data_IF_235891116980
#
_entry.id   IF_235891116980
#
_cell.length_a   1.000
_cell.length_b   1.000
_cell.length_c   1.000
_cell.angle_alpha   90.00
_cell.angle_beta   90.00
_cell.angle_gamma   90.00
#
_symmetry.space_group_name_H-M   'P 1'
#
loop_
_entity.id
_entity.type
_entity.pdbx_description
1 polymer ?
#
# COMPACT_ATOMS: atom_id res chain seq x y z
N UNK A 1 26.70 -0.31 10.83
CA UNK A 1 25.82 1.19 11.35
C UNK A 1 25.03 1.47 10.22
N UNK A 2 25.11 1.66 9.15
CA UNK A 2 24.44 2.10 8.33
C UNK A 2 22.92 1.04 7.33
N UNK A 3 23.93 -0.14 7.82
CA UNK A 3 23.48 -1.28 7.05
C UNK A 3 22.58 -1.83 8.34
N UNK A 4 23.33 -2.18 9.55
CA UNK A 4 21.97 -2.43 10.62
C UNK A 4 20.66 -1.66 10.80
N UNK A 5 20.88 -0.17 10.46
CA UNK A 5 19.81 0.69 10.54
C UNK A 5 18.82 0.70 9.53
N UNK A 6 19.49 0.35 8.18
CA UNK A 6 18.41 -0.19 7.22
C UNK A 6 17.95 -1.50 7.26
N UNK A 7 17.95 -2.34 7.64
CA UNK A 7 17.97 -3.89 8.34
C UNK A 7 16.84 -3.34 9.15
N UNK A 8 16.84 -2.95 10.34
CA UNK A 8 16.04 -2.41 10.91
C UNK A 8 14.79 -1.70 10.76
N UNK A 9 15.20 -0.26 9.76
CA UNK A 9 14.16 -0.12 9.40
C UNK A 9 13.02 -0.52 8.46
N UNK A 10 13.66 -1.60 7.70
CA UNK A 10 12.77 -2.43 6.85
C UNK A 10 12.22 -3.52 7.60
N UNK A 11 12.68 -4.08 8.65
CA UNK A 11 11.97 -4.99 9.79
C UNK A 11 11.09 -4.17 10.21
N UNK A 12 11.21 -2.91 10.74
CA UNK A 12 10.00 -2.65 11.51
C UNK A 12 8.90 -1.92 10.37
N UNK A 13 9.03 -1.68 9.09
CA UNK A 13 7.91 -0.97 8.29
C UNK A 13 6.82 -2.61 8.21
N UNK A 14 7.96 -3.82 7.80
CA UNK A 14 7.03 -4.84 7.86
C UNK A 14 6.21 -5.20 8.89
N UNK A 15 6.71 -5.04 10.02
CA UNK A 15 6.24 -5.12 10.82
C UNK A 15 4.42 -3.88 10.69
N UNK A 16 5.33 -2.88 10.93
CA UNK A 16 4.36 -1.81 10.68
C UNK A 16 3.26 -2.66 10.02
N UNK A 17 3.21 -2.81 8.85
CA UNK A 17 2.22 -3.54 7.36
C UNK A 17 0.92 -3.91 8.21
N UNK A 18 2.04 -5.44 8.63
CA UNK A 18 1.19 -6.58 9.54
C UNK A 18 -0.09 -5.81 10.58
N UNK A 19 0.75 -4.64 11.06
CA UNK A 19 0.10 -4.47 12.44
C UNK A 19 -1.13 -3.56 12.22
N UNK A 20 -1.18 -3.00 10.82
CA UNK A 20 -2.06 -1.75 10.52
C UNK A 20 -3.55 -2.17 10.09
N UNK A 21 -3.00 -4.20 9.82
CA UNK A 21 -4.40 -4.54 9.54
C UNK A 21 -4.94 -5.02 10.87
N UNK A 22 -4.07 -5.55 11.79
CA UNK A 22 -4.44 -5.46 13.52
C UNK A 22 -5.20 -4.17 13.83
N UNK A 23 -4.71 -3.34 13.69
CA UNK A 23 -4.95 -2.26 14.34
C UNK A 23 -5.95 -1.65 13.48
N UNK A 24 -6.69 -1.88 12.37
CA UNK A 24 -8.41 -1.88 11.98
C UNK A 24 -8.96 -2.65 12.21
N UNK A 25 -9.34 -4.05 12.18
CA UNK A 25 -9.57 -4.96 13.58
C UNK A 25 -10.14 -4.40 14.73
N UNK A 26 -9.08 -4.08 16.04
CA UNK A 26 -8.82 -3.47 17.23
C UNK A 26 -10.23 -1.91 16.82
N UNK A 27 -9.72 -1.13 15.72
CA UNK A 27 -10.40 0.09 15.62
C UNK A 27 -12.17 -0.82 15.67
N UNK A 28 -12.62 -1.26 14.67
CA UNK A 28 -13.85 -1.91 14.50
C UNK A 28 -14.52 -2.45 15.60
N UNK A 29 -13.62 -3.26 16.43
CA UNK A 29 -13.96 -3.69 17.79
C UNK A 29 -14.11 -2.75 18.34
N UNK A 30 -13.27 -1.28 18.74
CA UNK A 30 -13.63 -0.63 19.67
C UNK A 30 -15.03 0.10 19.38
N UNK A 31 -14.96 0.75 18.16
CA UNK A 31 -16.47 0.79 17.92
C UNK A 31 -17.21 0.46 18.06
N UNK A 32 -17.21 -0.66 17.77
CA UNK A 32 -18.80 -1.92 18.14
C UNK A 32 -19.00 -1.39 19.56
N UNK A 33 -17.96 -1.91 20.36
CA UNK A 33 -18.18 -2.02 21.59
C UNK A 33 -18.54 -0.32 22.51
N UNK A 34 -18.24 0.33 22.05
CA UNK A 34 -18.56 1.61 22.09
C UNK A 34 -19.73 1.92 22.20
N UNK A 35 -20.29 1.72 20.63
CA UNK A 35 -21.70 1.85 20.17
C UNK A 35 -22.81 0.60 21.09
N UNK A 36 -22.12 -0.22 21.45
CA UNK A 36 -22.50 -1.45 22.54
C UNK A 36 -23.45 -0.30 23.66
N UNK A 37 -22.12 0.23 24.48
CA UNK A 37 -22.25 0.28 25.88
C UNK A 37 -22.92 1.76 25.68
N UNK A 38 -23.00 2.75 24.44
CA UNK A 38 -24.08 3.88 23.79
C UNK A 38 -25.47 3.71 24.27
N UNK A 39 -25.85 2.57 23.44
CA UNK A 39 -26.92 1.68 23.70
C UNK A 39 -27.81 1.38 24.92
N UNK A 40 -26.67 0.63 25.69
CA UNK A 40 -26.90 0.27 26.90
C UNK A 40 -27.38 1.36 28.08
N UNK A 41 -26.45 2.31 28.17
CA UNK A 41 -26.70 3.63 29.20
C UNK A 41 -27.81 4.31 28.24
N UNK A 42 -27.75 4.84 27.39
CA UNK A 42 -29.24 5.35 26.50
C UNK A 42 -30.41 5.48 27.55
N UNK A 43 -31.14 4.16 27.89
CA UNK A 43 -32.44 3.69 28.50
C UNK A 43 -32.25 4.08 29.81
N UNK A 44 -31.02 4.28 30.93
CA UNK A 44 -30.63 4.62 31.87
C UNK A 44 -31.36 6.10 32.55
N UNK A 45 -31.56 6.69 33.84
CA UNK A 45 -31.98 7.85 33.43
C UNK A 45 -30.73 8.82 34.26
N UNK A 46 -29.47 8.21 33.76
CA UNK A 46 -27.94 9.22 33.48
C UNK A 46 -27.57 9.64 32.28
N UNK A 47 -28.87 9.82 30.92
CA UNK A 47 -28.36 10.46 29.75
C UNK A 47 -29.59 11.22 29.91
N UNK A 48 -30.05 12.41 30.95
CA UNK A 48 -31.36 13.34 30.77
C UNK A 48 -31.64 13.93 28.87
N UNK A 49 -32.79 13.18 28.26
CA UNK A 49 -33.45 13.99 27.41
C UNK A 49 -33.23 15.39 26.81
N UNK A 50 -32.73 15.86 26.18
CA UNK A 50 -32.05 17.26 25.39
C UNK A 50 -33.35 17.99 25.49
N UNK A 51 -35.32 17.44 25.58
CA UNK A 51 -35.88 18.29 25.97
C UNK A 51 -36.25 18.63 27.56
N UNK A 52 -35.59 17.76 28.51
CA UNK A 52 -35.93 17.76 30.01
C UNK A 52 -35.03 18.68 30.35
N UNK A 53 -33.86 19.08 29.79
CA UNK A 53 -32.99 20.21 30.25
C UNK A 53 -33.70 21.56 29.58
N UNK A 54 -34.23 21.37 28.60
CA UNK A 54 -34.90 22.56 28.24
C UNK A 54 -36.17 22.78 28.70
N UNK A 55 -36.75 21.49 29.57
CA UNK A 55 -37.86 22.38 30.01
C UNK A 55 -37.46 22.64 31.88
N UNK A 56 -36.34 22.20 32.29
CA UNK A 56 -35.98 22.50 33.63
C UNK A 56 -35.27 24.28 33.31
N UNK A 57 -34.96 24.71 32.40
CA UNK A 57 -34.09 25.80 32.30
C UNK A 57 -35.79 26.78 32.51
N UNK A 58 -37.02 26.83 31.67
CA UNK A 58 -37.83 27.73 31.35
C UNK A 58 -38.50 27.97 32.73
N UNK A 59 -38.37 27.68 33.49
CA UNK A 59 -38.70 28.23 35.46
C UNK A 59 -38.41 29.26 35.88
N UNK A 60 -37.22 29.56 35.78
CA UNK A 60 -35.98 30.65 36.46
C UNK A 60 -35.16 31.06 36.08
N UNK A 61 -36.08 32.01 35.01
CA UNK A 61 -35.40 33.37 33.88
C UNK A 61 -35.66 34.89 35.08
N UNK A 62 -35.95 34.76 36.59
CA UNK A 62 -35.61 35.41 37.23
C UNK A 62 -34.85 35.69 38.58
N UNK A 63 -33.99 34.95 38.23
CA UNK A 63 -32.97 34.56 39.32
C UNK A 63 -31.37 35.08 38.90
N UNK A 64 -31.28 35.77 37.47
CA UNK A 64 -29.92 35.57 36.80
C UNK A 64 -29.00 36.30 37.18
N UNK A 65 -28.37 36.62 38.07
CA UNK A 65 -27.06 37.33 38.32
C UNK A 65 -26.17 36.36 39.21
N UNK A 66 -27.02 35.15 40.17
CA UNK A 66 -25.98 34.59 40.90
C UNK A 66 -25.56 33.11 40.08
N UNK A 67 -25.69 33.06 38.98
CA UNK A 67 -25.60 31.81 38.28
C UNK A 67 -24.67 32.04 37.47
N UNK A 68 -24.08 33.09 36.62
CA UNK A 68 -22.69 33.21 36.10
C UNK A 68 -21.42 33.23 36.57
N UNK A 69 -21.33 32.90 37.92
CA UNK A 69 -20.51 32.84 38.94
C UNK A 69 -20.36 31.44 39.37
N UNK A 70 -20.85 30.41 39.04
CA UNK A 70 -21.06 28.84 39.10
C UNK A 70 -21.23 28.18 37.81
N UNK A 71 -20.94 28.85 37.16
CA UNK A 71 -19.98 28.32 35.85
C UNK A 71 -18.14 28.27 36.24
N UNK A 72 -18.20 28.41 37.25
CA UNK A 72 -16.81 27.28 37.44
C UNK A 72 -17.13 25.51 37.06
N UNK A 73 -16.73 25.09 35.98
CA UNK A 73 -16.36 23.85 35.59
C UNK A 73 -16.51 23.54 36.94
N UNK A 74 -17.52 22.98 37.64
CA UNK A 74 -17.81 21.92 38.17
C UNK A 74 -17.03 20.60 38.05
N UNK A 75 -16.25 20.12 38.60
CA UNK A 75 -16.25 18.48 38.10
C UNK A 75 -17.66 18.03 37.81
N UNK A 76 -17.71 17.77 36.11
CA UNK A 76 -18.76 17.44 35.46
C UNK A 76 -18.68 16.40 36.22
N UNK A 77 -20.49 15.70 36.98
CA UNK A 77 -21.10 14.55 37.71
C UNK A 77 -20.97 14.10 35.92
N UNK A 78 -19.74 12.92 36.03
CA UNK A 78 -19.16 12.53 34.82
C UNK A 78 -20.40 11.49 34.08
N UNK A 79 -21.55 11.81 33.56
CA UNK A 79 -22.65 11.10 32.84
C UNK A 79 -21.84 9.95 32.16
N UNK A 80 -21.95 9.08 32.48
CA UNK A 80 -20.90 7.72 31.57
C UNK A 80 -21.71 7.51 29.94
N UNK A 81 -21.10 7.89 29.02
CA UNK A 81 -21.20 7.16 28.19
C UNK A 81 -23.02 7.97 26.86
N UNK A 82 -22.69 8.93 27.52
CA UNK A 82 -23.75 9.68 26.79
C UNK A 82 -23.49 10.34 25.64
N UNK A 83 -22.46 10.75 25.10
CA UNK A 83 -22.14 11.29 23.71
C UNK A 83 -20.74 9.84 22.72
N UNK A 84 -20.98 9.70 22.06
CA UNK A 84 -20.53 8.62 21.26
C UNK A 84 -19.14 8.93 21.12
N UNK A 85 -18.13 9.83 21.22
CA UNK A 85 -17.02 10.08 21.49
C UNK A 85 -16.39 9.83 22.52
N UNK A 86 -17.18 10.17 23.69
CA UNK A 86 -16.87 10.43 24.67
C UNK A 86 -17.14 8.48 25.51
N UNK A 87 -17.55 7.62 25.18
CA UNK A 87 -18.07 6.25 24.74
C UNK A 87 -16.81 5.75 24.03
N UNK A 88 -16.40 6.28 23.06
CA UNK A 88 -15.31 5.58 22.58
C UNK A 88 -13.65 6.09 23.42
N UNK A 89 -13.61 6.89 23.73
CA UNK A 89 -12.68 7.53 24.78
C UNK A 89 -12.40 6.44 25.92
N UNK A 90 -13.60 6.79 26.66
CA UNK A 90 -13.89 5.37 28.15
C UNK A 90 -13.55 4.02 27.54
N UNK A 91 -14.06 3.51 26.25
CA UNK A 91 -13.67 2.38 26.04
C UNK A 91 -12.01 2.33 25.38
N UNK A 92 -11.71 3.00 24.93
CA UNK A 92 -10.04 3.19 24.75
C UNK A 92 -8.97 3.21 25.89
N UNK A 93 -9.58 3.78 26.83
CA UNK A 93 -8.82 4.06 28.17
C UNK A 93 -8.94 2.93 29.31
N UNK A 94 -10.00 2.00 28.75
CA UNK A 94 -10.45 0.41 29.23
C UNK A 94 -9.30 -0.49 28.52
N UNK A 95 -9.63 -0.17 27.61
CA UNK A 95 -8.04 -0.84 26.18
C UNK A 95 -7.12 -0.57 27.13
N UNK A 96 -6.46 0.71 27.39
CA UNK A 96 -5.23 0.99 28.71
C UNK A 96 -5.64 -0.02 29.73
N UNK A 97 -6.18 0.09 30.58
CA UNK A 97 -6.55 -0.89 31.93
C UNK A 97 -6.40 -0.28 32.70
N UNK A 98 -6.96 1.52 31.96
CA UNK A 98 -7.54 2.60 33.14
C UNK A 98 -9.46 2.42 33.13
N UNK A 99 -9.91 1.81 34.60
CA UNK A 99 -11.07 1.67 34.19
C UNK A 99 -11.38 2.53 35.49
N UNK A 100 -12.73 2.65 35.32
CA UNK A 100 -13.50 3.71 36.72
C UNK A 100 -14.30 2.80 36.85
N UNK A 101 -14.72 2.08 37.99
CA UNK A 101 -15.70 1.27 39.14
C UNK A 101 -16.85 1.79 39.07
N UNK A 102 -16.81 2.97 39.40
CA UNK A 102 -17.78 3.62 39.62
C UNK A 102 -18.93 3.75 39.09
N UNK A 103 -18.47 4.07 37.71
CA UNK A 103 -19.16 4.31 36.13
C UNK A 103 -20.28 3.15 36.08
N UNK A 104 -19.99 1.66 36.34
CA UNK A 104 -20.67 0.39 36.18
C UNK A 104 -21.42 -0.18 37.45
N UNK A 105 -21.15 0.67 38.96
CA UNK A 105 -21.75 0.13 39.62
C UNK A 105 -23.21 -0.50 39.25
N UNK A 106 -23.83 0.53 39.30
CA UNK A 106 -25.24 0.37 38.94
C UNK A 106 -25.92 -0.39 37.93
N UNK A 107 -24.96 -0.33 36.62
CA UNK A 107 -25.91 -1.65 35.67
C UNK A 107 -24.93 -3.03 35.42
N UNK A 108 -25.46 -4.16 35.87
CA UNK A 108 -25.10 -5.73 36.10
C UNK A 108 -24.37 -6.03 34.72
N UNK A 109 -25.70 -5.66 33.44
CA UNK A 109 -25.27 -6.08 32.01
C UNK A 109 -24.06 -5.10 31.58
N UNK A 110 -23.47 -3.79 31.53
CA UNK A 110 -23.12 -2.93 31.91
C UNK A 110 -21.29 -3.67 32.58
N UNK A 111 -21.31 -4.03 33.90
CA UNK A 111 -20.03 -5.30 34.27
C UNK A 111 -20.14 -6.57 33.59
N UNK A 112 -20.90 -6.70 32.88
CA UNK A 112 -20.86 -8.14 32.12
C UNK A 112 -19.86 -8.03 30.71
N UNK A 113 -20.49 -7.04 29.99
CA UNK A 113 -20.19 -6.71 28.89
C UNK A 113 -18.63 -6.05 29.74
N UNK A 114 -18.58 -5.10 30.23
CA UNK A 114 -16.94 -4.53 30.49
C UNK A 114 -15.91 -6.26 31.05
N UNK A 115 -16.46 -6.98 31.47
CA UNK A 115 -15.41 -8.15 31.38
C UNK A 115 -15.63 -8.87 30.18
N UNK A 116 -16.37 -9.25 29.54
CA UNK A 116 -16.22 -9.69 28.19
C UNK A 116 -15.41 -9.14 27.87
N UNK A 117 -15.75 -7.49 27.78
CA UNK A 117 -14.14 -6.84 26.62
C UNK A 117 -12.87 -7.13 27.32
N UNK A 118 -12.64 -6.84 28.69
CA UNK A 118 -11.50 -7.14 29.08
C UNK A 118 -11.34 -8.95 28.71
N UNK A 119 -11.47 -9.82 28.88
CA UNK A 119 -10.98 -10.80 28.37
C UNK A 119 -10.94 -11.26 26.78
N UNK A 120 -11.58 -10.61 25.67
CA UNK A 120 -11.62 -10.70 24.32
C UNK A 120 -10.86 -9.96 24.11
N UNK A 121 -10.72 -8.29 24.29
CA UNK A 121 -9.83 -7.43 23.52
C UNK A 121 -8.97 -7.51 24.59
N UNK A 122 -8.14 -7.43 25.49
CA UNK A 122 -7.19 -7.25 26.20
C UNK A 122 -6.88 -8.64 26.20
N UNK A 123 -6.82 -9.87 26.71
CA UNK A 123 -6.20 -10.56 26.69
C UNK A 123 -6.09 -11.57 25.14
N UNK A 124 -6.90 -11.92 24.55
CA UNK A 124 -7.17 -12.69 23.18
C UNK A 124 -6.26 -11.72 22.11
N UNK A 125 -6.12 -10.39 22.13
CA UNK A 125 -5.68 -9.43 21.14
C UNK A 125 -4.05 -9.07 21.23
N UNK A 126 -3.86 -8.68 22.80
CA UNK A 126 -2.82 -8.91 23.52
C UNK A 126 -1.57 -10.47 23.06
N UNK A 127 -2.20 -11.47 23.31
CA UNK A 127 -1.53 -12.57 22.58
C UNK A 127 -1.44 -12.70 21.08
N UNK A 128 -2.50 -12.54 20.66
CA UNK A 128 -2.25 -12.33 18.75
C UNK A 128 -0.85 -11.09 18.70
N UNK A 129 -1.15 -10.09 19.15
CA UNK A 129 -0.21 -8.76 18.93
C UNK A 129 1.10 -9.43 19.03
N UNK A 130 1.08 -10.13 20.39
CA UNK A 130 2.48 -10.48 20.86
C UNK A 130 3.15 -12.00 19.32
N UNK A 131 2.17 -12.74 19.14
CA UNK A 131 2.42 -13.58 18.31
C UNK A 131 2.56 -13.08 16.53
N UNK A 132 2.10 -11.93 16.39
CA UNK A 132 2.29 -11.65 15.01
C UNK A 132 3.91 -10.89 14.75
N UNK A 133 3.94 -10.28 16.00
CA UNK A 133 5.45 -9.27 16.11
C UNK A 133 6.14 -10.17 16.46
N UNK A 134 6.57 -11.20 16.62
CA UNK A 134 6.74 -12.50 17.06
C UNK A 134 7.50 -13.42 15.70
N UNK A 135 6.28 -13.45 14.95
CA UNK A 135 6.72 -14.24 13.97
C UNK A 135 7.35 -13.07 12.95
N UNK A 136 6.88 -11.88 12.48
CA UNK A 136 7.06 -10.81 11.67
C UNK A 136 8.96 -10.94 12.22
N UNK A 137 9.62 -10.74 13.54
CA UNK A 137 10.54 -11.03 14.24
C UNK A 137 11.62 -11.57 13.59
N UNK A 138 10.90 -13.07 13.55
CA UNK A 138 11.94 -14.19 13.42
C UNK A 138 12.20 -14.05 11.71
N UNK A 139 11.33 -13.96 10.82
CA UNK A 139 11.46 -13.45 9.37
C UNK A 139 12.28 -12.88 9.03
N UNK A 140 12.54 -11.53 9.38
CA UNK A 140 13.43 -10.63 9.33
C UNK A 140 14.90 -10.74 9.59
N UNK A 141 14.99 -11.62 10.53
CA UNK A 141 16.41 -12.35 11.13
C UNK A 141 16.54 -13.79 10.31
N UNK A 142 16.07 -14.18 9.62
CA UNK A 142 16.53 -15.23 8.70
C UNK A 142 16.57 -15.44 7.30
N UNK A 143 15.52 -14.16 6.86
CA UNK A 143 15.25 -14.27 5.37
C UNK A 143 15.61 -13.16 4.49
N UNK A 144 15.75 -12.36 5.45
CA UNK A 144 15.94 -10.90 4.29
C UNK A 144 17.25 -9.89 4.48
N UNK A 145 17.86 -10.28 5.31
CA UNK A 145 19.40 -9.03 6.32
C UNK A 145 19.88 -9.00 4.47
N UNK A 146 20.39 -10.33 4.06
CA UNK A 146 21.12 -10.72 2.75
C UNK A 146 20.68 -9.83 1.53
N UNK A 147 19.37 -10.06 1.16
CA UNK A 147 18.29 -9.94 -0.21
C UNK A 147 17.82 -8.53 -0.04
N UNK A 148 17.80 -7.82 0.91
CA UNK A 148 17.13 -6.19 1.62
C UNK A 148 18.54 -5.72 1.18
N UNK A 149 20.12 -6.34 1.79
CA UNK A 149 21.50 -5.34 1.52
C UNK A 149 21.00 -5.04 -0.23
N UNK A 150 21.22 -6.33 -0.78
CA UNK A 150 21.37 -6.62 -2.42
C UNK A 150 20.40 -5.66 -3.35
N UNK A 151 19.05 -6.16 -2.89
CA UNK A 151 18.28 -4.84 -3.68
C UNK A 151 18.33 -3.43 -3.30
N UNK A 152 18.50 -2.94 -2.10
CA UNK A 152 18.70 -1.55 -1.52
C UNK A 152 19.90 -0.79 -2.38
N UNK A 153 21.22 -1.48 -2.89
CA UNK A 153 22.33 -1.58 -3.65
C UNK A 153 22.09 -1.64 -4.62
N UNK A 154 21.16 -2.39 -5.63
CA UNK A 154 20.64 -2.26 -6.75
C UNK A 154 19.82 -1.59 -7.52
N UNK A 155 18.89 -1.05 -6.54
CA UNK A 155 17.81 0.12 -6.30
C UNK A 155 18.80 1.67 -6.51
N UNK A 156 19.68 1.83 -6.06
CA UNK A 156 20.60 2.63 -5.82
C UNK A 156 21.72 2.76 -7.15
N UNK A 157 21.72 1.67 -7.85
CA UNK A 157 22.61 1.58 -8.52
C UNK A 157 21.67 1.67 -10.32
N UNK A 158 20.47 1.36 -10.03
CA UNK A 158 19.74 1.91 -11.15
C UNK A 158 18.89 3.42 -11.18
N UNK A 159 18.80 3.30 -9.94
CA UNK A 159 18.75 5.29 -9.52
C UNK A 159 19.67 5.86 -10.05
N UNK A 160 20.78 5.33 -9.81
CA UNK A 160 22.18 6.41 -10.15
C UNK A 160 22.30 6.08 -11.64
N UNK A 161 22.18 4.81 -12.41
CA UNK A 161 22.42 5.02 -13.88
C UNK A 161 20.84 5.92 -14.38
N UNK A 162 19.81 5.49 -13.71
CA UNK A 162 18.90 6.54 -14.60
C UNK A 162 18.86 7.75 -14.01
N UNK A 163 19.71 8.19 -13.45
CA UNK A 163 19.78 9.67 -13.21
C UNK A 163 20.87 10.02 -13.99
N UNK A 164 22.22 9.55 -13.79
CA UNK A 164 23.36 9.73 -15.49
C UNK A 164 23.30 9.47 -16.40
N UNK A 165 21.94 8.28 -16.89
CA UNK A 165 21.80 8.18 -18.01
C UNK A 165 20.68 8.98 -18.38
N UNK A 166 19.71 9.31 -17.52
CA UNK A 166 18.45 10.43 -17.76
C UNK A 166 18.55 11.40 -19.15
N UNK A 167 17.60 11.68 -19.39
CA UNK A 167 17.48 12.92 -20.45
C UNK A 167 17.53 14.57 -20.39
N UNK A 168 18.48 14.44 -18.86
CA UNK A 168 19.13 15.47 -18.45
C UNK A 168 20.29 15.82 -19.05
N UNK A 169 21.21 14.48 -19.52
CA UNK A 169 22.37 14.66 -19.70
C UNK A 169 22.51 14.85 -21.48
N UNK A 170 21.75 14.56 -22.13
CA UNK A 170 20.99 15.24 -23.51
C UNK A 170 21.01 16.53 -23.40
N UNK A 171 20.41 17.12 -22.60
CA UNK A 171 19.88 18.66 -22.44
C UNK A 171 21.04 19.41 -21.82
N UNK A 172 21.87 18.17 -21.14
CA UNK A 172 23.24 19.38 -20.84
C UNK A 172 24.15 19.32 -21.48
N UNK A 173 24.60 18.18 -22.43
CA UNK A 173 25.03 17.93 -23.52
C UNK A 173 24.66 19.29 -24.71
N UNK A 174 23.39 19.85 -24.81
CA UNK A 174 22.58 20.37 -25.82
C UNK A 174 23.00 22.15 -24.93
N UNK A 175 22.93 22.22 -23.72
CA UNK A 175 23.51 23.42 -23.35
C UNK A 175 25.12 23.99 -22.98
N UNK A 176 25.89 22.67 -22.91
CA UNK A 176 27.66 22.63 -23.05
C UNK A 176 27.82 22.72 -24.40
N UNK A 177 27.44 22.61 -25.36
CA UNK A 177 27.58 23.50 -26.81
C UNK A 177 28.88 22.40 -27.28
N UNK A 178 28.93 21.22 -26.40
CA UNK A 178 29.57 19.84 -27.48
C UNK A 178 28.67 19.30 -28.59
N UNK A 179 28.22 19.59 -29.47
CA UNK A 179 27.61 19.51 -31.27
C UNK A 179 28.55 18.25 -31.13
N UNK A 180 28.06 17.57 -30.73
CA UNK A 180 28.34 16.10 -32.66
C UNK A 180 27.34 16.65 -33.72
N UNK A 181 28.10 16.30 -34.59
CA UNK A 181 27.46 17.34 -35.95
C UNK A 181 26.80 16.22 -36.96
N UNK A 182 25.78 15.56 -36.30
CA UNK A 182 25.22 14.26 -37.11
C UNK A 182 23.95 14.84 -37.05
N UNK A 183 23.61 15.59 -38.50
CA UNK A 183 22.30 16.06 -38.91
C UNK A 183 21.27 15.32 -39.21
N UNK A 184 20.03 15.12 -38.52
CA UNK A 184 19.06 14.32 -39.29
C UNK A 184 17.99 15.31 -38.18
N UNK A 185 16.63 15.16 -39.50
CA UNK A 185 15.38 16.01 -38.92
C UNK A 185 14.93 16.75 -37.91
N UNK A 186 14.75 17.98 -38.31
CA UNK A 186 14.17 19.40 -37.80
C UNK A 186 12.47 18.37 -37.34
N UNK A 187 12.56 17.86 -36.38
CA UNK A 187 11.18 17.70 -35.65
C UNK A 187 10.69 18.96 -34.85
N UNK A 188 9.91 19.84 -34.66
CA UNK A 188 9.76 20.46 -34.53
C UNK A 188 8.98 20.45 -32.51
N UNK A 189 9.97 20.77 -31.54
CA UNK A 189 9.43 20.08 -30.52
C UNK A 189 8.34 21.14 -29.64
N UNK A 190 6.99 21.81 -30.38
CA UNK A 190 6.46 22.25 -29.64
C UNK A 190 6.47 21.64 -28.09
N UNK A 191 7.14 22.04 -27.50
CA UNK A 191 7.12 22.25 -25.50
C UNK A 191 5.86 22.56 -25.23
N UNK A 192 4.72 21.63 -25.56
CA UNK A 192 3.75 22.20 -24.40
C UNK A 192 3.61 21.69 -23.03
N UNK A 193 3.89 22.53 -22.31
CA UNK A 193 4.04 22.83 -20.89
C UNK A 193 2.60 22.10 -20.37
N UNK A 194 2.42 20.91 -19.79
CA UNK A 194 1.31 20.88 -19.03
C UNK A 194 0.93 19.35 -19.70
N UNK A 195 1.23 18.98 -20.96
CA UNK A 195 1.32 17.68 -21.77
C UNK A 195 1.54 16.30 -20.65
N UNK A 196 2.85 17.01 -20.57
CA UNK A 196 3.56 15.71 -19.79
C UNK A 196 3.14 15.75 -18.46
N UNK A 197 2.90 16.80 -17.80
CA UNK A 197 2.64 16.88 -16.55
C UNK A 197 0.91 16.11 -16.11
N UNK A 198 0.52 16.62 -17.25
CA UNK A 198 -1.17 15.72 -17.25
C UNK A 198 -0.75 14.38 -17.57
N UNK A 199 -0.03 13.57 -18.34
CA UNK A 199 0.04 12.72 -19.05
C UNK A 199 0.19 11.68 -17.94
N UNK A 200 1.39 12.03 -16.82
CA UNK A 200 2.21 11.48 -15.71
C UNK A 200 0.72 11.20 -14.56
N UNK A 201 -0.15 12.31 -14.42
CA UNK A 201 -0.81 12.20 -13.58
C UNK A 201 -2.24 11.58 -14.14
N UNK A 202 -2.22 11.25 -15.46
CA UNK A 202 -3.18 10.22 -15.54
C UNK A 202 -2.71 9.08 -15.69
N UNK A 203 -1.41 8.21 -15.58
CA UNK A 203 -0.62 7.48 -15.59
C UNK A 203 -1.09 6.96 -14.31
N UNK A 204 -1.04 7.60 -13.38
CA UNK A 204 -1.46 7.75 -11.51
C UNK A 204 -2.64 7.49 -11.42
N UNK A 205 -3.90 7.40 -12.47
CA UNK A 205 -4.85 7.01 -12.27
C UNK A 205 -5.42 5.85 -13.24
N UNK A 206 -4.19 5.14 -14.38
CA UNK A 206 -4.81 4.29 -15.42
C UNK A 206 -3.84 2.98 -15.02
N UNK A 207 -3.04 3.23 -13.73
CA UNK A 207 -2.12 1.85 -13.57
C UNK A 207 -3.06 1.11 -12.37
N UNK A 208 -3.70 -0.12 -13.05
CA UNK A 208 -4.26 -1.31 -12.97
C UNK A 208 -3.57 -1.69 -11.57
N UNK A 209 -3.46 -1.24 -10.84
CA UNK A 209 -2.71 -2.68 -9.17
C UNK A 209 -3.16 -3.80 -9.31
N UNK A 210 -2.60 -4.74 -9.48
CA UNK A 210 -3.11 -6.37 -9.22
C UNK A 210 -2.29 -6.07 -7.61
N UNK A 211 -2.53 -5.55 -6.62
CA UNK A 211 -2.26 -5.62 -5.59
C UNK A 211 -3.32 -6.28 -4.52
N UNK A 212 -3.35 -6.78 -4.10
CA UNK A 212 -4.81 -7.58 -2.59
C UNK A 212 -5.14 -6.70 -2.55
N UNK A 213 -6.51 -6.36 -2.42
CA UNK A 213 -7.63 -5.39 -1.72
C UNK A 213 -7.46 -4.98 -0.69
N UNK A 214 -6.45 -5.70 0.20
CA UNK A 214 -6.48 -5.47 1.37
C UNK A 214 -4.68 -4.89 2.07
N UNK A 215 -4.19 -4.41 1.06
CA UNK A 215 -2.73 -3.46 1.08
C UNK A 215 -3.00 -2.29 1.84
N UNK A 216 -2.39 -1.89 3.09
CA UNK A 216 -2.41 -0.47 2.98
C UNK A 216 -1.62 0.23 2.23
N UNK A 217 -1.35 0.14 1.33
CA UNK A 217 -0.86 0.85 -0.07
C UNK A 217 -2.16 1.19 -0.74
N UNK A 218 -3.03 -0.03 -0.97
CA UNK A 218 -3.74 0.30 -1.82
C UNK A 218 -5.25 1.56 -1.22
N UNK A 219 -4.96 1.07 0.22
CA UNK A 219 -6.30 2.49 1.03
C UNK A 219 -5.19 3.82 0.52
N UNK A 220 -4.04 3.76 1.35
CA UNK A 220 -3.36 5.28 1.03
C UNK A 220 -3.56 5.81 -0.43
N UNK A 221 -2.76 4.73 -1.44
CA UNK A 221 -3.58 4.97 -2.73
C UNK A 221 -4.45 5.50 -3.27
N UNK A 222 -5.55 4.90 -2.64
CA UNK A 222 -7.10 5.30 -3.24
C UNK A 222 -7.23 6.39 -2.42
N UNK A 223 -7.12 6.70 -1.45
CA UNK A 223 -7.15 7.84 -0.88
C UNK A 223 -6.58 9.08 -0.86
N UNK A 224 -5.32 9.00 -1.62
CA UNK A 224 -4.49 10.02 -2.67
C UNK A 224 -5.31 9.78 -3.77
N UNK A 225 -6.05 9.37 -4.19
CA UNK A 225 -6.38 9.44 -5.82
C UNK A 225 -7.57 10.28 -5.29
N UNK A 226 -8.53 9.67 -4.50
CA UNK A 226 -9.58 10.60 -4.13
C UNK A 226 -9.41 12.11 -3.56
N UNK A 227 -7.99 12.12 -2.62
CA UNK A 227 -7.64 13.49 -2.27
C UNK A 227 -7.22 14.40 -4.03
N UNK A 228 -6.58 13.88 -4.61
CA UNK A 228 -6.41 14.48 -5.86
C UNK A 228 -7.62 14.88 -6.50
N UNK A 229 -8.45 13.84 -7.01
CA UNK A 229 -9.73 13.94 -7.30
C UNK A 229 -10.35 14.89 -7.18
N UNK A 230 -10.39 15.22 -5.73
CA UNK A 230 -11.87 15.92 -5.03
C UNK A 230 -10.87 17.31 -4.66
N UNK A 231 -9.76 17.56 -4.81
CA UNK A 231 -8.75 18.88 -4.42
C UNK A 231 -8.29 19.33 -5.75
N UNK A 232 -7.55 18.83 -6.44
CA UNK A 232 -6.49 19.15 -7.32
C UNK A 232 -7.48 19.24 -8.78
N UNK A 233 -8.00 18.46 -8.59
CA UNK A 233 -8.47 18.46 -10.20
C UNK A 233 -9.26 19.47 -10.03
N UNK A 234 -10.83 20.18 -8.59
CA UNK A 234 -11.20 21.47 -8.96
C UNK A 234 -10.68 22.66 -8.64
N UNK A 235 -9.78 22.58 -7.87
CA UNK A 235 -8.93 24.09 -8.44
C UNK A 235 -7.84 24.23 -9.41
N UNK A 236 -7.47 23.20 -9.99
CA UNK A 236 -7.14 22.90 -11.28
C UNK A 236 -7.74 23.70 -12.26
N UNK A 237 -9.14 22.88 -12.62
CA UNK A 237 -10.48 23.45 -13.52
C UNK A 237 -10.58 24.81 -13.23
N UNK A 238 -10.67 25.37 -11.42
CA UNK A 238 -11.30 27.12 -11.21
C UNK A 238 -9.77 27.93 -11.95
N UNK A 239 -8.44 26.79 -11.68
CA UNK A 239 -7.56 27.80 -12.23
C UNK A 239 -7.37 28.30 -13.99
N UNK A 240 -8.29 27.05 -14.23
CA UNK A 240 -8.08 27.49 -15.79
C UNK A 240 -9.06 28.08 -16.51
N UNK A 241 -10.59 28.42 -15.74
CA UNK A 241 -11.48 29.30 -15.91
C UNK A 241 -10.67 30.61 -15.50
N UNK A 242 -10.04 31.13 -14.57
CA UNK A 242 -9.49 32.37 -14.16
C UNK A 242 -8.60 32.75 -15.19
N UNK A 243 -7.61 31.86 -15.78
CA UNK A 243 -6.48 31.80 -16.55
C UNK A 243 -7.35 32.04 -18.10
N UNK A 244 -8.37 32.16 -18.54
CA UNK A 244 -8.90 32.19 -19.49
C UNK A 244 -8.89 31.18 -20.48
N UNK A 245 -9.26 30.01 -19.88
CA UNK A 245 -8.58 28.79 -20.56
C UNK A 245 -7.02 28.35 -21.01
N UNK A 246 -6.03 29.37 -20.42
CA UNK A 246 -4.51 29.24 -20.65
C UNK A 246 -4.15 28.05 -20.24
N UNK A 247 -4.33 27.77 -18.66
CA UNK A 247 -3.76 26.49 -17.90
C UNK A 247 -4.65 25.36 -18.16
N UNK A 248 -5.74 24.90 -18.90
CA UNK A 248 -6.56 24.12 -19.18
C UNK A 248 -6.06 22.80 -19.65
N UNK A 249 -6.02 21.75 -19.12
CA UNK A 249 -5.04 20.58 -20.05
C UNK A 249 -5.88 20.46 -21.50
N UNK A 250 -5.18 20.21 -22.66
CA UNK A 250 -5.07 20.67 -24.12
C UNK A 250 -6.46 19.40 -24.20
N UNK A 251 -6.94 18.73 -23.58
CA UNK A 251 -8.29 18.14 -23.82
C UNK A 251 -9.09 18.63 -23.73
N UNK A 252 -9.17 19.20 -22.83
CA UNK A 252 -10.56 20.15 -22.21
C UNK A 252 -10.79 21.50 -22.86
N UNK A 253 -9.17 21.72 -23.00
CA UNK A 253 -9.47 23.12 -24.14
C UNK A 253 -9.75 22.68 -25.51
N UNK A 254 -9.41 20.96 -26.00
CA UNK A 254 -9.72 20.18 -27.37
C UNK A 254 -11.48 20.73 -27.29
N UNK A 255 -11.90 19.57 -25.83
CA UNK A 255 -13.40 19.34 -25.91
C UNK A 255 -14.46 20.40 -25.87
N UNK A 256 -13.87 21.63 -25.22
CA UNK A 256 -14.66 22.81 -25.12
C UNK A 256 -14.79 23.69 -26.07
N UNK A 257 -13.53 23.94 -26.85
CA UNK A 257 -13.31 25.19 -28.14
C UNK A 257 -13.29 24.67 -29.62
N UNK A 258 -12.84 23.21 -29.52
CA UNK A 258 -13.26 22.61 -30.94
C UNK A 258 -14.55 22.41 -30.99
N UNK A 259 -15.29 23.45 -31.48
CA UNK A 259 -17.02 23.22 -31.66
C UNK A 259 -16.54 21.91 -32.94
N UNK A 260 -17.58 20.75 -32.89
CA UNK A 260 -17.66 19.65 -33.61
C UNK A 260 -17.77 20.57 -34.98
N UNK A 261 -16.74 20.38 -35.66
CA UNK A 261 -17.08 21.04 -37.34
C UNK A 261 -16.76 19.25 -37.54
N UNK A 262 -18.12 19.03 -37.99
CA UNK A 262 -18.24 17.98 -39.11
C UNK A 262 -17.42 17.93 -40.45
N UNK A 263 -16.14 17.72 -40.40
CA UNK A 263 -15.09 17.60 -41.47
C UNK A 263 -15.39 15.96 -41.64
N UNK A 264 -16.67 16.24 -43.35
CA UNK A 264 -16.45 14.82 -43.92
C UNK A 264 -15.31 13.62 -43.41
N UNK A 265 -16.58 12.71 -43.03
CA UNK A 265 -15.35 11.81 -42.28
C UNK A 265 -15.14 10.52 -43.15
N UNK A 266 -15.11 10.68 -44.65
CA UNK A 266 -14.70 9.47 -45.88
C UNK A 266 -13.38 9.23 -45.59
N UNK A 267 -12.35 10.40 -45.47
CA UNK A 267 -11.22 9.82 -45.28
C UNK A 267 -10.51 9.38 -44.43
N UNK A 268 -11.14 9.73 -42.82
CA UNK A 268 -10.45 9.01 -41.86
C UNK A 268 -11.21 7.55 -41.69
N UNK A 269 -12.35 7.80 -42.16
CA UNK A 269 -12.94 6.18 -41.56
C UNK A 269 -12.08 5.09 -42.28
N UNK A 270 -10.97 5.53 -43.72
CA UNK A 270 -10.54 4.62 -44.69
C UNK A 270 -9.18 4.49 -43.86
N UNK A 271 -8.30 5.49 -43.36
CA UNK A 271 -7.18 5.24 -42.24
C UNK A 271 -7.23 4.88 -41.39
N UNK A 272 -8.46 4.55 -40.01
CA UNK A 272 -8.88 4.33 -39.08
C UNK A 272 -9.49 2.73 -39.22
N UNK A 273 -9.68 2.65 -40.91
CA UNK A 273 -9.86 1.11 -41.09
C UNK A 273 -8.59 0.66 -41.37
N UNK A 274 -7.56 0.55 -42.33
CA UNK A 274 -6.39 0.26 -42.54
C UNK A 274 -5.33 0.33 -41.12
N UNK A 275 -5.46 1.44 -40.14
CA UNK A 275 -5.03 1.01 -38.70
C UNK A 275 -5.20 -0.15 -38.36
N UNK A 276 -6.96 -0.46 -38.38
CA UNK A 276 -7.80 -1.83 -37.69
C UNK A 276 -7.09 -2.98 -38.21
N UNK A 277 -6.78 -2.91 -39.83
CA UNK A 277 -6.79 -4.08 -40.48
C UNK A 277 -4.91 -4.57 -40.26
N UNK A 278 -3.77 -3.54 -40.08
CA UNK A 278 -2.37 -3.81 -39.60
C UNK A 278 -2.48 -4.25 -38.43
N UNK A 279 -3.46 -3.88 -37.09
CA UNK A 279 -3.44 -4.08 -35.69
C UNK A 279 -3.87 -5.53 -35.50
N UNK A 280 -4.63 -5.78 -36.47
CA UNK A 280 -5.47 -7.36 -36.37
C UNK A 280 -4.24 -8.03 -37.20
N UNK A 281 -3.36 -7.85 -38.64
CA UNK A 281 -2.09 -8.45 -38.75
C UNK A 281 -1.34 -8.69 -37.71
N UNK A 282 -0.89 -7.86 -37.06
CA UNK A 282 0.29 -7.65 -36.30
C UNK A 282 -0.12 -8.90 -35.26
N UNK A 283 -1.15 -8.31 -34.19
CA UNK A 283 -2.02 -9.34 -33.15
C UNK A 283 -1.82 -10.60 -33.76
N UNK A 284 -2.22 -11.41 -35.16
CA UNK A 284 -1.78 -12.21 -35.71
C UNK A 284 -0.44 -13.03 -35.30
N UNK A 285 0.31 -11.77 -36.24
CA UNK A 285 2.11 -12.29 -35.61
C UNK A 285 2.46 -12.28 -34.23
N UNK A 286 1.81 -11.62 -33.64
CA UNK A 286 2.40 -11.82 -32.06
C UNK A 286 1.85 -13.19 -31.65
N UNK A 287 0.45 -13.51 -32.21
CA UNK A 287 0.17 -15.15 -31.22
C UNK A 287 0.93 -16.40 -32.35
N UNK A 288 1.54 -16.04 -33.39
CA UNK A 288 2.06 -16.81 -34.00
C UNK A 288 3.58 -17.02 -33.59
N UNK A 289 3.87 -15.89 -33.10
CA UNK A 289 5.54 -16.13 -32.54
C UNK A 289 5.33 -16.22 -31.03
N UNK A 290 4.32 -16.22 -30.34
CA UNK A 290 3.84 -16.93 -29.11
C UNK A 290 3.73 -18.01 -28.92
N UNK A 291 3.03 -19.01 -29.65
CA UNK A 291 3.15 -20.05 -30.27
C UNK A 291 4.30 -21.07 -30.42
N UNK A 292 4.80 -20.31 -31.54
CA UNK A 292 6.52 -20.64 -31.99
C UNK A 292 7.20 -20.88 -30.58
N UNK A 293 7.27 -19.80 -29.65
CA UNK A 293 7.99 -19.18 -28.66
C UNK A 293 7.86 -20.54 -27.50
N UNK A 294 6.32 -20.75 -27.28
CA UNK A 294 6.40 -21.48 -26.53
C UNK A 294 6.52 -22.97 -27.24
N UNK A 295 6.89 -23.10 -27.95
CA UNK A 295 6.93 -24.55 -28.63
C UNK A 295 8.67 -25.11 -28.53
N UNK A 296 9.45 -23.90 -28.80
CA UNK A 296 10.93 -23.93 -28.32
C UNK A 296 10.80 -23.82 -26.96
N UNK A 297 10.13 -23.66 -26.09
CA UNK A 297 10.04 -23.57 -24.59
C UNK A 297 9.77 -24.81 -24.20
N UNK A 298 9.10 -25.67 -24.39
CA UNK A 298 8.86 -27.21 -24.64
C UNK A 298 9.68 -27.95 -24.99
N UNK A 299 10.54 -27.57 -26.02
CA UNK A 299 12.01 -28.44 -26.36
C UNK A 299 12.70 -28.22 -25.33
N UNK A 300 13.15 -27.01 -25.20
CA UNK A 300 14.04 -26.74 -24.07
C UNK A 300 13.33 -27.39 -22.70
N UNK A 301 12.78 -27.77 -22.08
CA UNK A 301 12.33 -28.34 -20.97
C UNK A 301 12.63 -29.55 -21.09
N UNK A 302 12.70 -30.17 -22.70
CA UNK A 302 12.55 -31.74 -22.20
C UNK A 302 14.18 -31.69 -22.65
N UNK A 303 14.91 -30.93 -23.18
CA UNK A 303 16.16 -30.98 -23.13
C UNK A 303 17.07 -30.78 -21.63
N UNK A 304 16.36 -29.88 -20.93
CA UNK A 304 17.13 -29.72 -19.69
C UNK A 304 16.85 -31.15 -18.52
N UNK A 305 15.69 -31.83 -19.11
CA UNK A 305 15.05 -32.71 -18.19
C UNK A 305 16.48 -33.82 -18.90
N UNK A 306 16.71 -34.27 -19.88
CA UNK A 306 17.20 -35.42 -20.73
C UNK A 306 18.93 -34.73 -19.92
N UNK A 307 19.35 -33.75 -19.63
CA UNK A 307 20.65 -33.08 -18.98
C UNK A 307 20.66 -33.60 -17.86
N UNK A 308 19.30 -33.62 -16.92
CA UNK A 308 18.92 -33.73 -15.39
C UNK A 308 19.82 -35.29 -15.12
N UNK A 309 18.74 -36.14 -16.36
CA UNK A 309 19.08 -37.23 -16.04
C UNK A 309 20.51 -38.19 -16.43
N UNK A 310 21.06 -36.98 -17.20
CA UNK A 310 22.27 -37.59 -17.83
C UNK A 310 23.15 -36.83 -16.39
N UNK A 311 23.39 -36.02 -16.27
CA UNK A 311 23.89 -35.38 -14.79
C UNK A 311 23.91 -36.51 -13.58
N UNK A 312 22.35 -36.94 -13.29
CA UNK A 312 22.48 -37.79 -12.32
C UNK A 312 23.14 -39.09 -12.56
N UNK A 313 23.02 -40.06 -13.37
CA UNK A 313 23.48 -40.73 -14.16
C UNK A 313 24.83 -40.76 -13.77
N UNK A 314 25.74 -39.82 -14.35
CA UNK A 314 27.30 -39.84 -14.11
C UNK A 314 27.34 -39.28 -12.62
N UNK A 315 26.68 -38.86 -12.17
CA UNK A 315 26.76 -38.54 -10.26
C UNK A 315 27.01 -40.22 -9.39
N UNK A 316 26.28 -40.78 -10.21
CA UNK A 316 26.08 -42.02 -9.70
C UNK A 316 26.92 -43.02 -9.83
N UNK A 317 27.54 -42.92 -11.10
CA UNK A 317 29.24 -43.53 -11.69
C UNK A 317 30.59 -43.03 -10.87
N UNK A 318 30.01 -41.38 -10.76
CA UNK A 318 31.38 -41.16 -9.36
C UNK A 318 31.37 -41.30 -8.19
N UNK A 319 30.16 -41.69 -7.69
CA UNK A 319 29.60 -42.14 -6.53
C UNK A 319 30.63 -43.71 -6.55
N UNK A 320 30.09 -44.72 -7.38
CA UNK A 320 30.76 -45.88 -7.44
C UNK A 320 32.34 -45.88 -7.17
N UNK A 321 32.65 -45.05 -8.66
CA UNK A 321 34.31 -45.17 -8.62
C UNK A 321 34.74 -44.88 -6.91
N UNK A 322 34.33 -43.85 -6.84
CA UNK A 322 34.95 -42.87 -5.49
C UNK A 322 34.83 -44.40 -4.33
N UNK A 323 33.61 -45.33 -4.27
CA UNK A 323 33.66 -46.42 -3.25
C UNK A 323 34.91 -47.79 -3.76
N UNK A 324 34.91 -47.70 -4.99
CA UNK A 324 36.47 -48.59 -5.35
C UNK A 324 37.73 -48.42 -5.22
N UNK A 325 38.10 -46.95 -4.93
CA UNK A 325 39.11 -46.34 -5.11
C UNK A 325 39.27 -46.30 -3.18
N UNK A 326 37.69 -45.70 -3.03
CA UNK A 326 38.57 -46.38 -1.21
C UNK A 326 38.30 -48.15 -0.73
N UNK A 327 37.84 -48.70 -1.19
CA UNK A 327 38.19 -50.26 -1.11
C UNK A 327 39.83 -50.29 -1.32
N UNK A 328 40.20 -49.85 -2.64
CA UNK A 328 41.74 -50.13 -3.06
C UNK A 328 42.66 -49.05 -1.75
N UNK A 329 42.15 -48.16 -1.59
CA UNK A 329 43.22 -47.14 -0.76
C UNK A 329 43.08 -48.30 0.59
N UNK A 330 42.14 -48.54 1.16
CA UNK A 330 41.93 -49.48 2.78
C UNK A 330 42.66 -50.67 2.29
N UNK A 331 42.88 -51.37 1.08
CA UNK A 331 43.52 -52.45 0.68
C UNK A 331 45.20 -52.04 0.87
N UNK A 332 45.48 -50.96 0.20
CA UNK A 332 46.97 -50.78 0.37
C UNK A 332 47.30 -50.39 1.65
N UNK A 333 46.75 -49.21 2.28
CA UNK A 333 46.60 -49.18 3.80
C UNK A 333 46.89 -50.73 4.87
N UNK A 334 45.96 -51.80 4.91
CA UNK A 334 46.34 -53.25 5.03
C UNK A 334 47.83 -53.60 4.76
N UNK A 335 48.20 -53.81 3.62
CA UNK A 335 49.27 -54.20 2.68
C UNK A 335 50.38 -53.54 3.48
N UNK A 336 50.49 -51.79 3.32
CA UNK A 336 51.75 -51.41 4.18
C UNK A 336 52.02 -51.59 5.48
N UNK A 337 50.71 -51.68 6.30
CA UNK A 337 50.78 -52.21 8.03
C UNK A 337 51.17 -53.88 8.24
N UNK A 338 51.07 -54.78 7.03
CA UNK A 338 52.13 -55.74 7.11
C UNK A 338 53.70 -55.78 6.92
N UNK A 339 54.10 -55.04 6.31
CA UNK A 339 55.44 -54.68 5.99
C UNK A 339 56.30 -54.11 7.06
N UNK A 340 55.27 -53.28 8.15
CA UNK A 340 56.28 -52.73 9.29
C UNK A 340 55.84 -53.56 10.76
#
# INVERSE_FOLDING_TARGET
MLIDFAVFAGGVFNVFRRLVAFLMVLGIILIGFAQMFVTVFRGNSYCPSLNETLAAQTDTFNGTLTYLNNIRCGEDENTPYCNYWESFLDVYTMLLGEVDETKFETSKFGTFLFVIFMFLVVILLANVLIAIVTDSYRIIQDKRAAIVFWTNRLDFVAEMDAIANGPWKKRLKRAVGMGDDDSDETGHVDVVFGKEFWKRLMDLFEDDIDDSFMSVEFWAYNFLRMLTAVIIIPFWVFLGVLSAGWLWPPQLREAIFTSTVSKHSSESEKEDEQRRTQVVSLQKEVEELKDEMMKELKVDRTQVVQMKSSVAERRVEIANEMKHIKRIMTMLFEQSALDT
#
